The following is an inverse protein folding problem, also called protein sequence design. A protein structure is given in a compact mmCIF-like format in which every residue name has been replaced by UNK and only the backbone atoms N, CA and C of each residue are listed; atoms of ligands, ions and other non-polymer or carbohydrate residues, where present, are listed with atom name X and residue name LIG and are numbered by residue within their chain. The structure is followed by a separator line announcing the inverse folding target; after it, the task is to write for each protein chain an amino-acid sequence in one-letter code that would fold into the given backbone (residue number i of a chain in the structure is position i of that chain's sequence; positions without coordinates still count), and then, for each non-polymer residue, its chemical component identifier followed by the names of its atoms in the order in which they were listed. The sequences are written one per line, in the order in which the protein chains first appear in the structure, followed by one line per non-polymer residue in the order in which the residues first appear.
data_IF_551346165467
#
_entry.id   IF_551346165467
#
_cell.length_a   1.000
_cell.length_b   1.000
_cell.length_c   1.000
_cell.angle_alpha   90.00
_cell.angle_beta   90.00
_cell.angle_gamma   90.00
#
_symmetry.space_group_name_H-M   'P 1'
#
loop_
_entity.id
_entity.type
_entity.pdbx_description
1 polymer ?
#
# COMPACT_ATOMS: atom_id res chain seq x y z
N UNK A 1 -33.08 -36.63 8.14
CA UNK A 1 -32.16 -36.07 8.67
C UNK A 1 -31.94 -34.82 8.22
N UNK A 2 -32.29 -33.63 8.86
CA UNK A 2 -31.42 -32.42 8.60
C UNK A 2 -29.91 -32.40 9.05
N UNK A 3 -29.33 -32.56 7.67
CA UNK A 3 -28.35 -31.87 7.98
C UNK A 3 -28.07 -30.38 7.63
N UNK A 4 -28.67 -29.31 7.55
CA UNK A 4 -28.41 -28.63 7.11
C UNK A 4 -26.55 -28.12 7.25
N UNK A 5 -25.89 -28.68 5.78
CA UNK A 5 -24.56 -28.00 6.01
C UNK A 5 -24.80 -26.23 6.11
N UNK A 6 -24.35 -26.14 7.19
CA UNK A 6 -24.33 -24.80 7.38
C UNK A 6 -23.17 -24.04 6.15
N UNK A 7 -23.43 -23.60 4.94
CA UNK A 7 -22.62 -23.41 4.06
C UNK A 7 -22.04 -22.15 5.12
N UNK A 8 -21.30 -22.14 5.65
CA UNK A 8 -19.98 -21.33 5.78
C UNK A 8 -19.06 -20.48 4.85
N UNK A 9 -20.33 -19.92 4.11
CA UNK A 9 -19.86 -19.35 2.37
C UNK A 9 -19.11 -17.76 3.29
N UNK A 10 -17.88 -17.85 2.74
CA UNK A 10 -16.84 -16.92 2.90
C UNK A 10 -18.17 -15.55 2.33
N UNK A 11 -16.99 -14.63 2.56
CA UNK A 11 -17.70 -13.48 2.30
C UNK A 11 -18.33 -12.64 0.91
N UNK A 12 -19.28 -12.51 1.13
CA UNK A 12 -20.39 -12.19 0.02
C UNK A 12 -19.65 -10.99 -0.93
N UNK A 13 -20.28 -10.66 -2.28
CA UNK A 13 -19.81 -10.14 -3.24
C UNK A 13 -19.38 -8.61 -2.84
N UNK A 14 -20.27 -8.07 -1.88
CA UNK A 14 -20.78 -6.78 -1.36
C UNK A 14 -19.30 -6.58 -0.28
N UNK A 15 -19.25 -7.65 0.47
CA UNK A 15 -18.04 -7.43 1.67
C UNK A 15 -16.84 -7.59 0.95
N UNK A 16 -16.75 -8.12 0.00
CA UNK A 16 -15.35 -8.46 -0.93
C UNK A 16 -15.17 -6.71 -2.09
N UNK A 17 -16.34 -6.27 -1.81
CA UNK A 17 -16.07 -4.68 -3.01
C UNK A 17 -15.92 -3.89 -1.68
N UNK A 18 -16.83 -3.88 -0.12
CA UNK A 18 -16.08 -2.93 0.99
C UNK A 18 -14.56 -3.13 1.28
N UNK A 19 -14.50 -4.38 1.05
CA UNK A 19 -12.71 -4.94 1.80
C UNK A 19 -11.76 -4.27 0.83
N UNK A 20 -11.87 -3.83 0.00
CA UNK A 20 -11.06 -4.18 -1.66
C UNK A 20 -10.99 -2.02 -1.27
N UNK A 21 -12.89 -1.69 -1.12
CA UNK A 21 -12.26 0.03 -1.27
C UNK A 21 -12.10 0.42 -0.08
N UNK A 22 -11.71 -0.27 1.59
CA UNK A 22 -10.94 -0.17 2.27
C UNK A 22 -9.33 0.04 2.80
N UNK A 23 -9.10 -1.38 1.91
CA UNK A 23 -7.90 -1.60 1.03
C UNK A 23 -7.08 -0.35 0.31
N UNK A 24 -7.55 -0.14 -0.35
CA UNK A 24 -7.70 1.52 -1.25
C UNK A 24 -7.49 2.78 -0.36
N UNK A 25 -7.99 3.24 0.66
CA UNK A 25 -8.31 3.67 1.04
C UNK A 25 -7.15 4.00 2.38
N UNK A 26 -6.75 2.83 2.26
CA UNK A 26 -5.61 2.82 3.38
C UNK A 26 -4.56 3.09 2.62
N UNK A 27 -4.31 2.29 1.67
CA UNK A 27 -2.91 2.80 0.72
C UNK A 27 -2.82 4.42 0.49
N UNK A 28 -3.82 4.66 0.36
CA UNK A 28 -4.11 6.42 -0.27
C UNK A 28 -3.15 6.71 1.52
N UNK A 29 -4.08 6.95 2.43
CA UNK A 29 -3.71 7.37 3.93
C UNK A 29 -2.14 7.37 3.92
N UNK A 30 -1.67 6.29 4.10
CA UNK A 30 -0.13 5.34 3.81
C UNK A 30 0.46 6.31 2.85
N UNK A 31 0.13 6.60 1.65
CA UNK A 31 0.97 7.39 0.35
C UNK A 31 1.00 8.71 0.57
N UNK A 32 0.21 9.30 1.50
CA UNK A 32 -0.56 10.64 2.02
C UNK A 32 1.06 10.84 3.23
N UNK A 33 0.92 9.97 3.89
CA UNK A 33 2.03 10.03 5.25
C UNK A 33 3.54 10.29 4.28
N UNK A 34 3.95 9.06 3.50
CA UNK A 34 4.62 9.51 2.85
C UNK A 34 5.64 10.67 1.96
N UNK A 35 4.60 10.69 1.17
CA UNK A 35 4.57 12.38 0.24
C UNK A 35 4.83 13.54 1.87
N UNK A 36 3.88 13.11 2.97
CA UNK A 36 4.01 14.38 4.16
C UNK A 36 5.73 13.99 4.46
N UNK A 37 6.00 12.84 4.71
CA UNK A 37 8.01 12.62 5.44
C UNK A 37 8.38 13.23 4.33
N UNK A 38 8.29 12.80 2.97
CA UNK A 38 9.31 13.40 1.74
C UNK A 38 9.39 14.68 1.78
N UNK A 39 8.02 15.39 2.02
CA UNK A 39 7.99 16.76 1.90
C UNK A 39 8.74 17.52 3.39
N UNK A 40 8.83 16.98 4.39
CA UNK A 40 9.15 17.59 5.82
C UNK A 40 11.10 17.26 5.95
N UNK A 41 11.31 15.70 5.06
CA UNK A 41 12.52 15.70 5.02
C UNK A 41 13.29 16.67 3.81
N UNK A 42 12.50 16.61 2.46
CA UNK A 42 13.26 17.88 1.78
C UNK A 42 13.33 19.28 2.38
N UNK A 43 12.60 19.62 3.18
CA UNK A 43 12.36 21.05 4.06
C UNK A 43 13.47 20.79 4.83
N UNK A 44 13.79 20.12 5.58
CA UNK A 44 14.93 20.12 5.89
C UNK A 44 16.33 20.17 6.17
N UNK A 45 15.80 19.55 4.63
CA UNK A 45 17.47 19.67 3.60
C UNK A 45 17.98 20.78 3.09
N UNK A 46 16.86 22.10 3.20
CA UNK A 46 17.03 23.56 2.56
C UNK A 46 18.21 24.12 3.14
N UNK A 47 19.22 24.37 2.81
CA UNK A 47 20.36 25.27 3.52
C UNK A 47 19.55 26.49 3.95
N UNK A 48 19.62 27.10 5.15
CA UNK A 48 19.32 28.38 5.60
C UNK A 48 19.95 29.70 5.42
N UNK A 49 19.34 30.72 4.69
CA UNK A 49 20.37 31.88 4.45
C UNK A 49 21.24 32.39 5.30
N UNK A 50 22.62 31.83 5.01
CA UNK A 50 23.57 32.66 5.64
C UNK A 50 23.73 31.09 7.15
N UNK A 51 23.42 30.26 6.83
CA UNK A 51 24.46 28.80 7.35
C UNK A 51 25.61 28.21 6.52
N UNK A 52 26.38 27.80 7.28
CA UNK A 52 27.84 27.46 7.02
C UNK A 52 27.35 26.22 5.61
N UNK A 53 28.15 25.97 4.90
CA UNK A 53 27.89 25.00 3.53
C UNK A 53 27.32 23.66 4.93
N UNK A 54 26.09 23.01 4.20
CA UNK A 54 25.70 22.08 5.14
C UNK A 54 26.41 20.82 4.38
N UNK A 55 26.58 19.93 5.47
CA UNK A 55 27.40 18.66 5.41
C UNK A 55 26.83 17.91 3.46
N UNK A 56 27.57 18.10 2.50
CA UNK A 56 27.18 17.62 1.27
C UNK A 56 26.86 16.06 1.19
N UNK A 57 27.17 15.20 1.88
CA UNK A 57 27.16 14.05 2.75
C UNK A 57 25.65 13.65 2.86
N UNK A 58 25.46 14.51 3.97
CA UNK A 58 24.39 14.61 4.44
C UNK A 58 23.39 15.56 3.61
N UNK A 59 23.15 16.14 2.76
CA UNK A 59 21.90 16.67 1.89
C UNK A 59 21.82 15.47 0.94
N UNK A 60 22.85 15.08 0.14
CA UNK A 60 22.73 13.71 -0.89
C UNK A 60 22.08 12.72 0.13
N UNK A 61 22.29 11.81 1.00
CA UNK A 61 21.87 10.94 1.69
C UNK A 61 20.05 11.52 1.41
N UNK A 62 20.11 12.58 2.18
CA UNK A 62 18.71 12.58 2.86
C UNK A 62 17.54 13.16 1.34
N UNK A 63 18.82 13.92 0.15
CA UNK A 63 17.62 13.63 -1.22
C UNK A 63 17.65 12.56 -1.34
N UNK A 64 18.44 11.56 -1.63
CA UNK A 64 18.02 10.01 -1.63
C UNK A 64 17.00 9.30 -0.94
N UNK A 65 16.53 9.97 0.57
CA UNK A 65 15.74 8.76 0.86
C UNK A 65 14.03 9.87 0.97
N UNK A 66 14.36 11.18 0.34
CA UNK A 66 13.14 11.62 -0.19
C UNK A 66 12.57 11.46 -1.39
N UNK A 67 13.79 10.96 -2.08
CA UNK A 67 12.87 9.66 -3.72
C UNK A 67 12.56 8.79 -3.19
N UNK A 68 13.22 7.95 -2.01
CA UNK A 68 12.55 6.71 -2.20
C UNK A 68 11.30 6.94 -1.09
N UNK A 69 10.95 7.67 -0.59
CA UNK A 69 9.69 7.69 0.08
C UNK A 69 8.36 8.39 -0.77
N UNK A 70 8.96 9.40 -2.05
CA UNK A 70 8.53 9.68 -3.27
C UNK A 70 7.89 8.54 -4.24
N UNK A 71 8.87 7.32 -4.38
CA UNK A 71 8.52 6.33 -5.47
C UNK A 71 7.61 5.50 -4.45
N UNK A 72 7.90 4.98 -3.19
CA UNK A 72 7.12 4.36 -2.39
C UNK A 72 5.57 4.98 -2.19
N UNK A 73 5.07 6.35 -2.02
CA UNK A 73 4.14 7.00 -2.31
C UNK A 73 3.61 6.72 -3.71
N UNK A 74 4.17 6.94 -4.62
CA UNK A 74 3.35 6.85 -5.95
C UNK A 74 3.18 5.15 -5.75
N UNK A 75 3.83 4.57 -5.80
CA UNK A 75 3.22 2.93 -5.57
C UNK A 75 2.04 2.50 -4.75
N UNK A 76 2.22 3.26 -3.79
CA UNK A 76 1.16 2.94 -2.73
C UNK A 76 -0.50 3.85 -3.52
N UNK A 77 -0.37 4.66 -4.33
CA UNK A 77 -1.43 5.47 -5.04
C UNK A 77 -1.48 3.90 -6.56
N UNK A 78 -0.58 3.82 -6.85
CA UNK A 78 -1.01 2.98 -8.15
C UNK A 78 -1.26 1.75 -7.69
N UNK A 79 -0.90 1.10 -6.36
CA UNK A 79 -1.19 0.25 -5.93
C UNK A 79 -2.97 0.11 -5.18
N UNK A 80 -3.56 1.47 -4.75
CA UNK A 80 -4.72 1.78 -4.35
C UNK A 80 -5.90 1.51 -5.82
N UNK A 81 -5.05 2.19 -6.64
CA UNK A 81 -5.98 2.45 -7.72
C UNK A 81 -6.59 0.99 -8.05
N UNK A 82 -5.14 0.02 -8.72
CA UNK A 82 -5.49 -1.38 -8.78
C UNK A 82 -6.42 -2.29 -7.86
N UNK A 83 -6.75 -1.86 -6.65
CA UNK A 83 -7.92 -2.43 -6.07
C UNK A 83 -9.02 -2.69 -6.71
N UNK A 84 -9.26 -1.47 -7.60
CA UNK A 84 -10.89 -1.21 -8.44
C UNK A 84 -11.19 -2.67 -9.14
N UNK A 85 -9.48 -3.17 -9.60
CA UNK A 85 -9.89 -4.68 -10.22
C UNK A 85 -10.63 -5.55 -9.60
N UNK A 86 -10.98 -6.27 -10.84
CA UNK A 86 -12.48 -7.33 -10.15
C UNK A 86 -11.47 -8.49 -9.71
N UNK A 87 -9.95 -8.84 -10.07
CA UNK A 87 -9.51 -10.00 -9.97
C UNK A 87 -7.95 -10.16 -9.07
N UNK A 88 -7.69 -10.97 -8.40
CA UNK A 88 -6.22 -10.56 -7.71
C UNK A 88 -5.00 -10.57 -8.89
N UNK A 89 -4.95 -11.56 -9.54
CA UNK A 89 -3.82 -11.62 -10.45
C UNK A 89 -3.83 -10.78 -11.04
N UNK A 90 -4.96 -9.76 -11.87
CA UNK A 90 -4.94 -8.47 -12.22
C UNK A 90 -4.22 -7.21 -11.75
N UNK A 91 -4.33 -7.56 -10.36
CA UNK A 91 -3.83 -6.50 -9.46
C UNK A 91 -2.34 -6.60 -9.08
N UNK A 92 -2.25 -7.83 -8.50
CA UNK A 92 -0.94 -8.21 -8.93
C UNK A 92 -0.08 -7.90 -10.22
N UNK A 93 -0.37 -7.71 -11.23
CA UNK A 93 0.21 -7.70 -12.37
C UNK A 93 0.33 -6.20 -12.32
N UNK A 94 -0.67 -5.46 -12.25
CA UNK A 94 -0.94 -4.00 -12.06
C UNK A 94 0.20 -3.59 -11.11
N UNK A 95 0.18 -3.64 -10.08
CA UNK A 95 1.38 -3.33 -8.67
C UNK A 95 2.96 -3.60 -9.65
N UNK A 96 3.17 -4.77 -9.87
CA UNK A 96 4.29 -5.11 -10.13
C UNK A 96 5.11 -4.18 -11.31
N UNK A 97 3.77 -3.89 -12.68
CA UNK A 97 4.34 -2.98 -13.45
C UNK A 97 4.47 -1.93 -13.17
N UNK A 98 4.08 -1.31 -12.05
CA UNK A 98 4.09 0.15 -11.68
C UNK A 98 5.43 0.13 -10.98
N UNK A 99 5.93 -0.84 -9.72
CA UNK A 99 6.99 -0.87 -9.19
C UNK A 99 8.29 -1.21 -9.85
N UNK A 100 8.24 -1.99 -11.31
CA UNK A 100 9.47 -1.53 -12.26
C UNK A 100 9.43 -0.57 -13.48
N UNK A 101 7.94 0.45 -13.08
CA UNK A 101 8.60 1.28 -13.82
C UNK A 101 9.27 2.58 -12.95
N UNK A 102 9.14 1.88 -11.43
CA UNK A 102 9.96 2.93 -10.43
C UNK A 102 11.38 2.58 -10.30
N UNK A 103 11.45 1.04 -10.71
CA UNK A 103 12.67 0.56 -10.16
C UNK A 103 12.82 -0.14 -8.45
N UNK A 104 11.41 -0.07 -8.29
CA UNK A 104 11.29 -0.96 -6.97
C UNK A 104 10.91 -1.84 -7.02
N UNK A 105 10.95 -3.01 -6.15
CA UNK A 105 10.20 -4.29 -5.81
C UNK A 105 8.91 -4.24 -5.36
N UNK A 106 8.23 -4.75 -6.14
CA UNK A 106 6.68 -4.89 -5.35
C UNK A 106 6.32 -5.35 -4.46
N UNK A 107 7.28 -6.47 -4.10
CA UNK A 107 6.71 -6.75 -2.24
C UNK A 107 6.89 -5.49 -1.37
N UNK A 108 7.83 -4.76 -1.59
CA UNK A 108 7.49 -3.27 -0.99
C UNK A 108 6.05 -2.77 -0.37
N UNK A 109 5.18 -2.94 -1.28
CA UNK A 109 3.86 -2.65 -0.98
C UNK A 109 3.33 -3.89 0.50
N UNK A 110 3.94 -4.48 0.40
CA UNK A 110 3.08 -5.54 1.01
C UNK A 110 2.73 -5.79 2.82
N UNK A 111 4.06 -4.60 3.45
CA UNK A 111 3.38 -4.04 4.84
C UNK A 111 1.93 -3.27 4.85
N UNK A 112 2.10 -2.52 3.74
CA UNK A 112 1.85 -1.52 3.14
C UNK A 112 -0.09 -1.71 3.23
N UNK A 113 -0.40 -3.31 2.43
CA UNK A 113 -1.34 -3.80 2.37
C UNK A 113 -1.75 -4.72 3.62
N UNK A 114 -1.41 -4.93 4.51
CA UNK A 114 -1.18 -5.52 5.86
C UNK A 114 -1.84 -4.35 6.98
N UNK A 115 -0.90 -3.15 6.89
CA UNK A 115 -1.53 -2.43 7.61
C UNK A 115 -2.82 -1.63 7.25
N UNK A 116 -3.53 -1.47 6.22
CA UNK A 116 -4.53 -1.05 5.48
C UNK A 116 -5.71 -2.00 5.79
N UNK A 117 -5.17 -3.61 5.54
CA UNK A 117 -6.60 -4.24 6.29
C UNK A 117 -6.67 -4.20 7.54
N UNK A 118 -5.35 -3.87 8.78
CA UNK A 118 -5.55 -3.88 10.03
C UNK A 118 -6.43 -2.60 10.54
N UNK A 119 -6.41 -1.52 9.34
CA UNK A 119 -7.04 -0.28 10.12
C UNK A 119 -8.25 -0.32 9.78
N UNK A 120 -9.28 -0.81 8.99
CA UNK A 120 -10.26 -1.02 8.52
C UNK A 120 -11.15 -1.36 9.49
N UNK A 121 -11.97 -0.37 9.98
CA UNK A 121 -12.74 -0.25 11.03
C UNK A 121 -14.35 -0.41 10.32
N UNK A 122 -14.47 -1.41 10.28
CA UNK A 122 -16.51 -1.89 10.26
C UNK A 122 -16.74 -2.36 11.12
N UNK A 123 -18.16 -2.54 11.24
CA UNK A 123 -19.36 -3.41 11.92
C UNK A 123 -19.71 -4.64 11.61
N UNK A 124 -19.16 -4.53 10.00
CA UNK A 124 -19.40 -5.93 9.20
C UNK A 124 -18.06 -6.94 9.21
N UNK A 125 -18.22 -7.89 10.11
CA UNK A 125 -17.39 -8.82 10.11
C UNK A 125 -16.51 -9.30 9.27
N UNK A 126 -17.46 -9.79 8.38
CA UNK A 126 -17.35 -10.47 6.63
C UNK A 126 -16.75 -9.20 5.68
N UNK A 127 -17.06 -8.31 6.16
CA UNK A 127 -15.81 -7.45 5.26
C UNK A 127 -14.83 -7.11 5.76
N UNK A 128 -14.52 -7.04 6.77
CA UNK A 128 -13.25 -7.05 7.38
C UNK A 128 -12.39 -8.09 7.33
N UNK A 129 -12.75 -9.36 7.25
CA UNK A 129 -12.22 -10.74 7.02
C UNK A 129 -11.93 -11.05 5.55
N UNK A 130 -12.63 -10.20 4.66
CA UNK A 130 -12.55 -9.86 3.21
C UNK A 130 -11.54 -8.55 2.70
N UNK A 131 -10.80 -8.26 3.62
CA UNK A 131 -10.07 -7.34 3.71
C UNK A 131 -8.82 -7.85 4.07
N UNK A 132 -8.90 -8.09 4.87
CA UNK A 132 -7.50 -9.42 5.42
C UNK A 132 -7.50 -10.44 4.51
N UNK A 133 -8.27 -11.32 3.88
CA UNK A 133 -8.03 -12.52 3.50
C UNK A 133 -7.41 -11.69 2.00
N UNK A 134 -7.80 -10.78 1.09
CA UNK A 134 -7.45 -9.90 -0.11
C UNK A 134 -5.79 -9.48 0.08
N UNK A 135 -5.94 -9.10 0.86
CA UNK A 135 -4.29 -8.03 1.92
C UNK A 135 -3.07 -9.27 1.66
N UNK A 136 -3.83 -10.00 2.69
CA UNK A 136 -2.57 -11.50 2.14
C UNK A 136 -2.75 -12.41 1.44
N UNK A 137 -3.64 -12.39 0.21
CA UNK A 137 -3.30 -12.91 -1.12
C UNK A 137 -2.23 -12.08 -1.19
N UNK A 138 -3.13 -11.10 -2.26
CA UNK A 138 -2.24 -10.22 -2.81
C UNK A 138 -0.71 -9.62 -2.17
N UNK A 139 -0.35 -9.95 -0.74
CA UNK A 139 0.88 -9.76 -0.52
C UNK A 139 1.47 -10.67 -0.68
N UNK A 140 1.35 -12.34 -0.47
CA UNK A 140 1.89 -13.49 -0.70
C UNK A 140 2.34 -13.76 -1.89
N UNK A 141 1.52 -13.30 -3.16
CA UNK A 141 1.61 -13.32 -4.26
C UNK A 141 3.16 -12.25 -5.04
N UNK A 142 2.56 -10.88 -4.43
CA UNK A 142 3.73 -10.39 -4.65
C UNK A 142 5.49 -10.42 -3.79
N UNK A 143 5.45 -10.93 -2.82
CA UNK A 143 6.62 -11.66 -2.59
C UNK A 143 6.65 -12.69 -3.17
N UNK A 144 6.15 -14.02 -3.39
CA UNK A 144 6.70 -15.15 -3.91
C UNK A 144 6.84 -15.00 -5.41
N UNK A 145 6.81 -13.90 -6.21
CA UNK A 145 7.22 -13.38 -7.88
C UNK A 145 8.43 -13.14 -7.81
N UNK A 146 9.51 -12.62 -6.87
CA UNK A 146 10.92 -12.34 -7.41
C UNK A 146 11.63 -13.29 -8.76
#
# INVERSE_FOLDING_TARGET
MMEDEMEFGGPGPESLALGAAALAAGLVREAGALAGAAAALRNALVPLPGGEPGDVRRVKGGMSAVGDAAARATLALEAAEAMALADDAARVARIRDAAKRMGLSAAVIAPMLRAAALSFVSDDASARVAAEGMATAIAAALEGGA
#
